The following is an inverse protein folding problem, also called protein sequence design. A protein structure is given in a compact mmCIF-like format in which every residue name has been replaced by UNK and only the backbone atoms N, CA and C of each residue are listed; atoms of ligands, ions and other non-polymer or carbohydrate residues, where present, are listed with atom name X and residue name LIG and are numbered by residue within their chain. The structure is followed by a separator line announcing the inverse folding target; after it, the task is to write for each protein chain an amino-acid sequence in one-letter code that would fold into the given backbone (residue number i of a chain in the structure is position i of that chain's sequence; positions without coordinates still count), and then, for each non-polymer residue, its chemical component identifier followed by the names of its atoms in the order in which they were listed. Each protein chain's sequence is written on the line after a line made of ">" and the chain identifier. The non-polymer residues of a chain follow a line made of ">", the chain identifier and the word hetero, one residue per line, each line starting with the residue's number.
data_IF_660291304803
#
_entry.id   IF_660291304803
#
_cell.length_a   1.000
_cell.length_b   1.000
_cell.length_c   1.000
_cell.angle_alpha   90.00
_cell.angle_beta   90.00
_cell.angle_gamma   90.00
#
_symmetry.space_group_name_H-M   'P 1'
#
loop_
_entity.id
_entity.type
_entity.pdbx_description
1 polymer ?
#
# COMPACT_ATOMS: atom_id res chain seq x y z
N UNK A 1 -10.53 -9.68 1.24
CA UNK A 1 -9.99 -8.49 2.28
C UNK A 1 -8.55 -8.99 2.69
N UNK A 2 -7.93 -7.91 3.07
CA UNK A 2 -7.03 -8.38 3.58
C UNK A 2 -7.15 -8.53 5.18
N UNK A 3 -6.02 -9.80 5.74
CA UNK A 3 -6.26 -9.84 6.68
C UNK A 3 -5.12 -9.23 7.82
N UNK A 4 -5.34 -8.83 9.46
CA UNK A 4 -4.36 -8.67 9.72
C UNK A 4 -3.40 -10.10 10.96
N UNK A 5 -2.55 -9.94 10.76
CA UNK A 5 -1.50 -11.22 11.03
C UNK A 5 -0.60 -11.12 12.23
N UNK A 6 -0.87 -11.28 13.49
CA UNK A 6 0.01 -11.46 14.66
C UNK A 6 1.19 -11.88 14.19
N UNK A 7 2.42 -11.27 14.51
CA UNK A 7 3.92 -12.22 14.57
C UNK A 7 5.20 -11.47 15.75
N UNK A 8 5.76 -12.08 15.88
CA UNK A 8 6.65 -11.85 16.91
C UNK A 8 8.38 -11.11 16.28
N UNK A 9 8.37 -10.11 16.84
CA UNK A 9 9.68 -9.52 16.50
C UNK A 9 10.95 -10.27 16.70
N UNK A 10 11.94 -9.69 16.55
CA UNK A 10 13.10 -10.78 16.98
C UNK A 10 13.40 -10.13 18.42
N UNK A 11 12.88 -9.13 19.13
CA UNK A 11 13.08 -9.06 20.62
C UNK A 11 12.04 -9.71 21.12
N UNK A 12 10.92 -11.11 20.73
CA UNK A 12 10.18 -11.69 21.73
C UNK A 12 9.14 -10.49 21.87
N UNK A 13 8.55 -9.77 21.11
CA UNK A 13 7.61 -8.49 21.08
C UNK A 13 6.51 -9.42 20.31
N UNK A 14 5.15 -9.29 20.59
CA UNK A 14 3.67 -9.52 19.65
C UNK A 14 3.88 -7.69 19.21
N UNK A 15 3.68 -8.20 17.84
CA UNK A 15 3.14 -7.12 16.69
C UNK A 15 1.93 -7.62 15.94
N UNK A 16 1.64 -6.68 15.10
CA UNK A 16 0.92 -6.94 13.60
C UNK A 16 1.23 -6.38 12.66
N UNK A 17 0.74 -6.94 11.40
CA UNK A 17 0.80 -6.73 10.40
C UNK A 17 0.15 -6.87 9.43
N UNK A 18 -0.38 -6.29 8.15
CA UNK A 18 -1.05 -6.88 7.00
C UNK A 18 -0.55 -6.67 5.45
N UNK A 19 -0.50 -7.33 4.61
CA UNK A 19 -0.43 -7.39 3.59
C UNK A 19 -1.57 -7.20 2.25
N UNK A 20 -1.55 -6.11 1.69
CA UNK A 20 -2.62 -5.58 0.59
C UNK A 20 -2.00 -5.78 -0.45
N UNK A 21 -3.20 -6.55 -1.39
CA UNK A 21 -2.81 -6.59 -3.27
C UNK A 21 -3.44 -5.12 -3.50
N UNK A 22 -2.49 -4.37 -4.91
CA UNK A 22 -3.02 -3.30 -5.11
C UNK A 22 -3.27 -3.07 -6.54
N UNK A 23 -3.37 -4.40 -6.86
CA UNK A 23 -3.76 -4.45 -8.56
C UNK A 23 -2.20 -4.59 -9.44
N UNK A 24 -2.31 -4.28 -10.49
CA UNK A 24 -1.30 -4.07 -11.21
C UNK A 24 -0.21 -3.25 -11.75
N UNK A 25 0.54 -2.79 -11.59
CA UNK A 25 1.63 -1.93 -11.92
C UNK A 25 1.43 -1.88 -13.47
N UNK A 26 1.25 -0.61 -13.96
CA UNK A 26 0.75 -0.61 -16.05
C UNK A 26 1.74 -0.39 -16.05
N UNK A 27 2.95 0.34 -15.55
CA UNK A 27 4.71 0.46 -16.27
C UNK A 27 5.10 -0.73 -16.08
N UNK A 28 5.03 -2.14 -15.51
CA UNK A 28 5.81 -3.05 -15.22
C UNK A 28 5.15 -4.54 -15.41
N UNK A 29 3.68 -4.24 -15.81
CA UNK A 29 2.95 -5.45 -15.57
C UNK A 29 2.72 -6.36 -14.46
N UNK A 30 3.81 -6.07 -13.42
CA UNK A 30 3.85 -7.00 -12.12
C UNK A 30 2.73 -6.92 -11.35
N UNK A 31 2.46 -7.52 -10.10
CA UNK A 31 1.81 -7.45 -9.31
C UNK A 31 2.15 -6.55 -7.77
N UNK A 32 1.74 -5.80 -7.81
CA UNK A 32 1.70 -4.30 -6.58
C UNK A 32 1.00 -4.93 -5.22
N UNK A 33 1.52 -5.29 -4.49
CA UNK A 33 1.39 -5.34 -2.99
C UNK A 33 2.36 -4.92 -2.14
N UNK A 34 2.13 -4.15 -0.79
CA UNK A 34 2.04 -3.87 0.10
C UNK A 34 1.77 -4.17 1.22
N UNK A 35 3.07 -3.97 2.53
CA UNK A 35 3.11 -4.50 3.22
C UNK A 35 3.28 -3.57 4.67
N UNK A 36 2.47 -3.37 5.47
CA UNK A 36 2.86 -2.61 6.45
C UNK A 36 2.69 -3.67 8.10
N UNK A 37 3.95 -3.33 9.30
CA UNK A 37 4.01 -3.94 9.89
C UNK A 37 4.81 -2.99 10.97
N UNK A 38 4.66 -4.23 12.59
CA UNK A 38 5.02 -2.94 13.75
C UNK A 38 4.20 -2.47 14.42
N UNK A 39 2.63 -2.44 14.36
CA UNK A 39 1.54 -2.02 15.20
C UNK A 39 1.44 -2.77 16.25
N UNK A 40 1.47 -2.03 17.43
CA UNK A 40 1.30 -2.70 18.74
C UNK A 40 0.07 -3.32 18.87
N UNK A 41 -0.86 -2.71 18.44
CA UNK A 41 -2.19 -3.37 18.94
C UNK A 41 -2.96 -3.71 17.54
N UNK A 42 -3.80 -5.03 17.75
CA UNK A 42 -5.02 -5.39 16.47
C UNK A 42 -5.10 -3.92 15.93
N UNK A 43 -6.13 -3.18 16.69
CA UNK A 43 -6.94 -1.86 16.19
C UNK A 43 -5.87 -1.04 15.60
N UNK A 44 -5.00 -0.60 15.95
CA UNK A 44 -3.89 -0.19 14.81
C UNK A 44 -4.08 -0.95 13.44
N UNK A 45 -3.64 -1.53 13.85
CA UNK A 45 -3.20 -2.23 12.34
C UNK A 45 -4.41 -2.72 11.45
N UNK A 46 -5.65 -2.28 12.13
CA UNK A 46 -7.11 -2.42 11.09
C UNK A 46 -7.34 -1.25 10.94
N UNK A 47 -7.58 0.08 12.08
CA UNK A 47 -7.38 1.28 11.14
C UNK A 47 -6.63 1.70 10.41
N UNK A 48 -5.29 1.20 10.02
CA UNK A 48 -4.39 1.83 9.05
C UNK A 48 -4.58 1.01 7.88
N UNK A 49 -5.11 -0.18 8.06
CA UNK A 49 -6.01 -0.77 6.50
C UNK A 49 -6.72 -0.33 6.04
N UNK A 50 -7.75 0.30 7.28
CA UNK A 50 -9.08 0.98 6.50
C UNK A 50 -8.67 2.23 5.68
N UNK A 51 -7.73 2.78 6.82
CA UNK A 51 -7.48 4.51 5.68
C UNK A 51 -6.52 4.04 4.72
N UNK A 52 -5.75 2.80 4.23
CA UNK A 52 -5.25 2.38 3.17
C UNK A 52 -6.14 2.12 1.88
N UNK A 53 -7.21 1.34 2.33
CA UNK A 53 -8.59 0.74 1.52
C UNK A 53 -8.98 1.97 1.32
N UNK A 54 -9.24 3.08 1.55
CA UNK A 54 -9.82 4.23 1.28
C UNK A 54 -8.96 4.97 0.29
N UNK A 55 -7.81 5.29 0.64
CA UNK A 55 -6.85 5.48 0.01
C UNK A 55 -6.85 5.10 -1.67
N UNK A 56 -6.56 3.37 -1.62
CA UNK A 56 -6.65 2.50 -2.93
C UNK A 56 -8.04 3.20 -3.59
N UNK A 57 -9.52 3.29 -3.18
CA UNK A 57 -10.52 3.60 -3.11
C UNK A 57 -10.32 4.51 -4.11
N UNK A 58 -10.06 5.59 -3.57
CA UNK A 58 -9.77 7.53 -3.78
C UNK A 58 -8.75 7.66 -4.81
N UNK A 59 -7.79 6.63 -4.75
CA UNK A 59 -6.69 6.56 -5.99
C UNK A 59 -7.02 6.23 -7.25
N UNK A 60 -7.66 5.48 -7.19
CA UNK A 60 -8.05 4.12 -8.38
C UNK A 60 -9.47 5.26 -9.53
N UNK A 61 -9.70 6.51 -8.56
CA UNK A 61 -10.87 7.14 -9.49
C UNK A 61 -10.27 8.37 -9.74
N UNK A 62 -8.41 8.31 -9.92
CA UNK A 62 -7.81 9.39 -10.81
C UNK A 62 -6.83 8.66 -11.21
N UNK A 63 -6.99 8.47 -12.62
CA UNK A 63 -5.71 8.15 -13.57
C UNK A 63 -5.47 8.95 -14.10
N UNK A 64 -3.93 9.20 -13.21
CA UNK A 64 -3.05 10.14 -13.30
C UNK A 64 -2.01 9.40 -14.76
N UNK A 65 -2.56 9.62 -15.76
CA UNK A 65 -1.96 10.19 -17.25
C UNK A 65 -0.95 10.41 -16.82
N UNK A 66 0.29 9.45 -16.36
CA UNK A 66 1.66 10.14 -16.20
C UNK A 66 2.31 9.95 -17.42
N UNK A 67 1.88 10.24 -19.01
CA UNK A 67 1.99 9.96 -20.12
C UNK A 67 3.17 11.54 -20.38
N UNK A 68 3.57 12.30 -19.43
CA UNK A 68 4.15 13.21 -19.90
C UNK A 68 5.63 13.00 -20.15
N UNK A 69 5.58 13.28 -21.81
CA UNK A 69 6.86 13.28 -22.54
C UNK A 69 8.22 14.17 -21.81
N UNK A 70 9.09 13.39 -22.06
CA UNK A 70 10.36 14.08 -21.20
C UNK A 70 10.82 15.51 -21.69
N UNK A 71 10.41 15.56 -23.10
CA UNK A 71 10.86 16.74 -24.00
C UNK A 71 9.32 17.99 -23.60
N UNK A 72 7.93 17.82 -22.48
CA UNK A 72 7.59 18.89 -21.99
C UNK A 72 8.18 19.28 -20.78
N UNK A 73 9.30 18.53 -20.33
CA UNK A 73 9.49 18.81 -18.81
C UNK A 73 10.86 19.76 -18.77
N UNK A 74 11.29 19.56 -20.08
CA UNK A 74 12.97 20.09 -20.56
C UNK A 74 12.78 21.01 -21.34
N UNK A 75 11.48 21.66 -22.46
CA UNK A 75 11.31 22.44 -22.91
C UNK A 75 11.57 24.02 -22.41
N UNK A 76 12.54 24.51 -22.17
CA UNK A 76 12.77 25.53 -21.60
C UNK A 76 13.39 26.35 -22.92
#
# INVERSE_FOLDING_TARGET
>A
MAKVQKYLDKNGNTKYMFQLYMGIDPQTGNKKRTRRRGFKTKKEATLALSRLQLELENKSSLPTENNILFSEVYSE
#
